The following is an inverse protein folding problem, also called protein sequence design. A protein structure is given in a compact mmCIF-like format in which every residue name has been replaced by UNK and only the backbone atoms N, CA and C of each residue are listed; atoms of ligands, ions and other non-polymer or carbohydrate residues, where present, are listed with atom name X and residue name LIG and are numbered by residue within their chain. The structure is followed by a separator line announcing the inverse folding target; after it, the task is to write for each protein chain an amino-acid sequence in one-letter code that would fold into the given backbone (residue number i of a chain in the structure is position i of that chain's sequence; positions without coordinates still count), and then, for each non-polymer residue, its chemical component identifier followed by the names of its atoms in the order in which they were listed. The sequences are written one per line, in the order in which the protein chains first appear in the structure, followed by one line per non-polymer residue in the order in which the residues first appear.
data_IF_169693446133
#
_entry.id   IF_169693446133
#
_cell.length_a   1.000
_cell.length_b   1.000
_cell.length_c   1.000
_cell.angle_alpha   90.00
_cell.angle_beta   90.00
_cell.angle_gamma   90.00
#
_symmetry.space_group_name_H-M   'P 1'
#
loop_
_entity.id
_entity.type
_entity.pdbx_description
1 polymer ?
#
# COMPACT_ATOMS: atom_id res chain seq x y z
N UNK A 1 18.11 -50.53 45.67
CA UNK A 1 18.02 -48.55 45.58
C UNK A 1 16.67 -48.64 46.82
N UNK A 2 16.65 -47.68 47.74
CA UNK A 2 14.86 -47.55 48.23
C UNK A 2 14.04 -46.46 47.31
N UNK A 3 12.84 -47.39 47.34
CA UNK A 3 11.86 -46.48 46.76
C UNK A 3 11.40 -44.77 46.92
N UNK A 4 12.46 -44.79 47.47
CA UNK A 4 12.42 -43.33 47.61
C UNK A 4 13.53 -42.46 46.31
N UNK A 5 14.16 -42.94 46.03
CA UNK A 5 15.51 -42.57 44.69
C UNK A 5 14.65 -42.96 43.62
N UNK A 6 13.82 -43.94 43.81
CA UNK A 6 13.35 -43.97 42.02
C UNK A 6 11.77 -43.12 41.75
N UNK A 7 11.26 -43.43 42.95
CA UNK A 7 10.27 -42.11 42.63
C UNK A 7 11.02 -40.62 42.49
N UNK A 8 11.90 -40.17 43.03
CA UNK A 8 12.27 -38.99 42.91
C UNK A 8 12.90 -39.09 41.71
N UNK A 9 13.42 -39.70 40.68
CA UNK A 9 14.20 -40.06 39.58
C UNK A 9 12.59 -39.59 38.56
N UNK A 10 11.37 -40.81 38.43
CA UNK A 10 10.57 -40.54 37.71
C UNK A 10 9.36 -39.21 38.28
N UNK A 11 9.79 -38.35 39.04
CA UNK A 11 9.13 -37.20 39.32
C UNK A 11 10.03 -36.53 38.83
N UNK A 12 11.23 -36.05 38.67
CA UNK A 12 12.08 -35.14 37.81
C UNK A 12 11.68 -35.50 36.40
N UNK A 13 12.26 -36.17 35.80
CA UNK A 13 11.90 -37.07 34.38
C UNK A 13 10.12 -36.48 34.03
N UNK A 14 9.24 -36.60 34.93
CA UNK A 14 7.65 -36.23 34.18
C UNK A 14 7.94 -34.39 34.63
N UNK A 15 8.38 -33.98 35.53
CA UNK A 15 8.55 -32.13 35.53
C UNK A 15 9.80 -31.92 34.46
N UNK A 16 10.70 -32.47 33.45
CA UNK A 16 11.51 -32.09 32.77
C UNK A 16 10.81 -31.97 31.56
N UNK A 17 9.67 -33.52 31.79
CA UNK A 17 8.76 -33.80 30.18
C UNK A 17 7.90 -32.75 29.95
N UNK A 18 6.95 -32.14 31.36
CA UNK A 18 6.44 -30.81 31.02
C UNK A 18 6.83 -29.71 30.93
N UNK A 19 7.82 -29.42 31.23
CA UNK A 19 8.75 -28.05 30.90
C UNK A 19 9.04 -27.93 29.96
N UNK A 20 9.45 -28.87 29.41
CA UNK A 20 9.78 -29.25 27.40
C UNK A 20 8.43 -29.05 26.94
N UNK A 21 7.38 -29.75 27.24
CA UNK A 21 6.34 -29.15 26.78
C UNK A 21 5.77 -27.85 26.63
N UNK A 22 5.48 -27.59 27.71
CA UNK A 22 5.32 -26.37 27.79
C UNK A 22 5.86 -25.16 27.26
N UNK A 23 7.02 -25.44 27.12
CA UNK A 23 7.97 -24.15 26.69
C UNK A 23 7.65 -24.69 24.89
N UNK A 24 7.59 -25.96 24.22
CA UNK A 24 7.51 -25.88 23.13
C UNK A 24 6.24 -25.52 22.41
N UNK A 25 5.30 -25.43 23.16
CA UNK A 25 3.47 -25.06 23.40
C UNK A 25 3.28 -23.52 23.31
N UNK A 26 4.20 -23.13 24.10
CA UNK A 26 4.26 -21.03 24.36
C UNK A 26 5.54 -21.15 23.26
N UNK A 27 6.06 -21.25 22.47
CA UNK A 27 6.82 -20.99 21.72
C UNK A 27 6.22 -21.06 20.29
N UNK A 28 5.06 -22.90 20.13
CA UNK A 28 4.29 -22.84 18.75
C UNK A 28 3.39 -21.42 18.81
N UNK A 29 2.58 -20.86 19.80
CA UNK A 29 1.76 -20.31 20.38
C UNK A 29 1.68 -18.29 20.06
N UNK A 30 3.34 -18.67 20.11
CA UNK A 30 4.36 -17.16 19.68
C UNK A 30 4.50 -17.32 18.62
N UNK A 31 4.53 -17.61 17.65
CA UNK A 31 5.02 -18.32 16.53
C UNK A 31 4.13 -18.04 15.37
N UNK A 32 2.49 -18.64 15.48
CA UNK A 32 1.53 -18.64 15.03
C UNK A 32 1.10 -16.77 15.26
N UNK A 33 0.99 -16.26 16.53
CA UNK A 33 0.71 -15.00 16.52
C UNK A 33 1.03 -14.09 15.78
N UNK A 34 2.70 -14.54 15.35
CA UNK A 34 4.07 -13.50 14.75
C UNK A 34 3.43 -14.01 13.47
N UNK A 35 2.80 -15.38 13.19
CA UNK A 35 2.41 -15.53 11.69
C UNK A 35 1.39 -14.47 11.34
N UNK A 36 0.27 -14.22 11.69
CA UNK A 36 -0.65 -14.09 12.10
C UNK A 36 -0.94 -12.59 11.70
N UNK A 37 -0.01 -12.02 12.44
CA UNK A 37 0.40 -10.88 12.54
C UNK A 37 1.24 -10.59 10.89
N UNK A 38 1.79 -11.00 10.54
CA UNK A 38 2.42 -11.01 9.22
C UNK A 38 1.38 -11.06 7.81
N UNK A 39 0.29 -12.05 8.13
CA UNK A 39 -0.97 -11.95 6.90
C UNK A 39 -1.56 -10.89 7.42
N UNK A 40 -1.98 -10.55 8.57
CA UNK A 40 -2.86 -9.54 8.45
C UNK A 40 -2.08 -8.23 8.51
N UNK A 41 -0.82 -7.82 8.00
CA UNK A 41 -0.13 -6.59 7.35
C UNK A 41 -0.31 -7.01 5.89
N UNK A 42 -0.02 -7.98 5.26
CA UNK A 42 -0.34 -8.55 3.85
C UNK A 42 -1.58 -8.33 3.27
N UNK A 43 -2.64 -8.65 3.97
CA UNK A 43 -4.10 -8.28 3.85
C UNK A 43 -4.35 -6.68 4.07
N UNK A 44 -3.74 -5.79 4.72
CA UNK A 44 -3.58 -4.51 4.77
C UNK A 44 -3.24 -3.53 3.87
N UNK A 45 -1.82 -4.27 3.39
CA UNK A 45 -1.22 -3.90 2.36
C UNK A 45 -1.91 -3.93 0.72
N UNK A 46 -2.59 -5.13 0.54
CA UNK A 46 -3.59 -5.59 -0.79
C UNK A 46 -4.73 -4.68 -0.28
N UNK A 47 -5.40 -4.15 1.21
CA UNK A 47 -6.37 -3.46 0.27
C UNK A 47 -6.17 -2.20 0.66
N UNK A 48 -4.94 -1.56 0.67
CA UNK A 48 -4.52 -0.27 0.75
C UNK A 48 -4.45 0.26 -0.59
N UNK A 49 -3.88 -0.67 -1.40
CA UNK A 49 -3.30 -0.06 -2.93
C UNK A 49 -4.91 -0.58 -3.89
N UNK A 50 -5.32 -0.87 -3.61
CA UNK A 50 -6.66 -0.70 -4.49
C UNK A 50 -7.40 1.13 -4.52
N UNK A 51 -7.45 1.70 -3.15
CA UNK A 51 -7.92 2.98 -3.17
C UNK A 51 -6.92 3.89 -4.45
N UNK A 52 -5.64 3.95 -4.14
CA UNK A 52 -4.91 4.63 -5.44
C UNK A 52 -4.66 3.99 -6.70
N UNK A 53 -5.16 2.66 -7.11
CA UNK A 53 -5.41 2.20 -8.24
C UNK A 53 -6.67 2.68 -8.95
N UNK A 54 -8.05 2.71 -7.76
CA UNK A 54 -9.10 3.33 -8.71
C UNK A 54 -9.02 4.95 -8.46
N UNK A 55 -8.65 5.41 -8.05
CA UNK A 55 -8.19 7.09 -8.19
C UNK A 55 -7.62 7.45 -8.99
N UNK A 56 -6.36 6.63 -9.44
CA UNK A 56 -5.62 6.83 -10.59
C UNK A 56 -6.28 6.77 -11.84
N UNK A 57 -7.39 5.62 -12.35
CA UNK A 57 -7.73 5.76 -12.68
C UNK A 57 -9.17 6.71 -13.22
N UNK A 58 -9.54 6.90 -12.50
CA UNK A 58 -10.90 8.14 -12.44
C UNK A 58 -9.79 9.59 -12.96
N UNK A 59 -8.73 9.67 -12.21
CA UNK A 59 -7.80 10.90 -12.74
C UNK A 59 -7.71 10.58 -14.47
N UNK A 60 -7.27 9.57 -14.98
CA UNK A 60 -6.95 9.36 -16.32
C UNK A 60 -7.94 9.96 -17.17
N UNK A 61 -9.10 9.13 -16.46
CA UNK A 61 -10.67 9.62 -17.53
C UNK A 61 -11.12 11.02 -17.28
N UNK A 62 -10.94 11.71 -16.40
CA UNK A 62 -10.72 13.12 -16.19
C UNK A 62 -9.97 13.76 -16.66
N UNK A 63 -8.74 13.59 -17.05
CA UNK A 63 -7.97 14.36 -17.43
C UNK A 63 -8.05 14.29 -19.47
N UNK A 64 -8.45 12.96 -19.71
CA UNK A 64 -8.71 12.73 -20.82
C UNK A 64 -9.75 13.60 -21.29
N UNK A 65 -11.08 13.82 -20.74
CA UNK A 65 -12.16 14.56 -21.18
C UNK A 65 -11.74 16.18 -21.19
N UNK A 66 -10.70 16.49 -20.12
CA UNK A 66 -10.01 18.00 -20.19
C UNK A 66 -9.51 18.09 -21.11
N UNK A 67 -8.68 17.24 -21.53
CA UNK A 67 -7.43 17.42 -22.83
C UNK A 67 -8.60 17.28 -24.41
N UNK A 68 -9.39 16.42 -24.33
CA UNK A 68 -10.74 16.75 -25.43
C UNK A 68 -11.40 17.65 -25.36
N UNK A 69 -11.63 18.23 -24.72
CA UNK A 69 -12.26 19.73 -24.49
C UNK A 69 -11.47 20.56 -25.24
N UNK A 70 -10.17 21.14 -24.26
CA UNK A 70 -9.08 21.51 -25.15
C UNK A 70 -8.81 21.74 -26.45
N UNK A 71 -8.66 20.14 -26.81
CA UNK A 71 -8.38 20.55 -28.56
C UNK A 71 -9.83 20.02 -28.92
N UNK A 72 -11.01 20.12 -28.30
CA UNK A 72 -12.16 20.64 -29.75
C UNK A 72 -12.46 22.20 -29.40
N UNK A 73 -11.17 22.87 -28.72
CA UNK A 73 -11.50 24.28 -28.61
C UNK A 73 -12.82 24.78 -27.66
N UNK A 74 -13.66 23.97 -27.40
CA UNK A 74 -14.49 24.24 -26.91
C UNK A 74 -14.00 24.86 -25.37
N UNK A 75 -14.14 26.24 -25.33
CA UNK A 75 -13.89 26.80 -23.47
C UNK A 75 -15.14 26.62 -22.74
N UNK A 76 -16.62 26.24 -23.51
CA UNK A 76 -17.14 26.02 -22.39
C UNK A 76 -17.15 24.88 -21.32
N UNK A 77 -17.06 25.10 -20.17
CA UNK A 77 -16.72 24.45 -18.70
C UNK A 77 -15.76 23.93 -18.68
N UNK A 78 -14.62 24.88 -19.25
CA UNK A 78 -13.33 24.17 -18.61
C UNK A 78 -12.61 24.40 -17.47
N UNK A 79 -13.36 25.64 -16.64
CA UNK A 79 -12.91 25.73 -14.99
C UNK A 79 -13.43 24.74 -14.14
N UNK A 80 -14.12 24.22 -14.52
CA UNK A 80 -15.13 23.19 -14.08
C UNK A 80 -14.67 21.28 -14.36
N UNK A 81 -13.75 21.25 -15.49
CA UNK A 81 -13.14 20.23 -16.01
C UNK A 81 -12.06 20.09 -15.26
N UNK A 82 -11.15 21.24 -15.32
CA UNK A 82 -9.95 21.39 -14.39
C UNK A 82 -9.88 21.28 -12.85
N UNK A 83 -10.92 22.10 -12.77
CA UNK A 83 -11.07 21.39 -10.97
C UNK A 83 -11.94 20.41 -10.67
N UNK A 84 -12.47 19.29 -11.83
CA UNK A 84 -12.84 17.78 -11.32
C UNK A 84 -11.41 17.15 -11.45
N UNK A 85 -10.62 17.98 -12.72
CA UNK A 85 -9.11 17.18 -12.49
C UNK A 85 -8.25 17.18 -11.26
N UNK A 86 -8.28 18.60 -10.84
CA UNK A 86 -7.81 18.55 -9.62
C UNK A 86 -8.30 17.98 -8.52
N UNK A 87 -9.75 17.96 -8.38
CA UNK A 87 -10.21 17.20 -7.05
C UNK A 87 -9.83 15.67 -7.26
N UNK A 88 -9.82 15.09 -8.70
CA UNK A 88 -8.92 13.64 -8.59
C UNK A 88 -7.96 13.74 -8.48
N UNK A 89 -7.08 14.20 -8.89
CA UNK A 89 -5.39 14.38 -8.01
C UNK A 89 -5.41 14.41 -6.95
N UNK A 90 -6.08 15.63 -6.26
CA UNK A 90 -6.13 14.88 -4.51
C UNK A 90 -6.30 13.95 -3.94
N UNK A 91 -7.49 13.43 -4.61
CA UNK A 91 -8.28 12.37 -3.85
C UNK A 91 -7.24 10.95 -4.56
N UNK A 92 -6.43 11.00 -5.34
CA UNK A 92 -5.49 10.07 -5.77
C UNK A 92 -4.00 10.14 -4.83
N UNK A 93 -3.73 11.55 -5.05
CA UNK A 93 -2.32 11.62 -3.64
C UNK A 93 -2.82 11.58 -2.43
N UNK A 94 -3.70 11.06 -1.94
CA UNK A 94 -4.30 10.91 -0.52
C UNK A 94 -4.24 10.02 -0.18
N UNK A 95 -4.89 8.73 -0.96
CA UNK A 95 -5.05 7.55 -1.13
C UNK A 95 -3.17 6.94 -1.24
N UNK A 96 -2.55 7.47 -2.36
CA UNK A 96 -1.20 7.03 -1.80
C UNK A 96 -0.21 7.06 -0.69
N UNK A 97 -0.82 8.38 -0.02
CA UNK A 97 -0.19 8.75 0.88
C UNK A 97 -1.06 7.51 2.20
N UNK A 98 -2.07 7.31 1.79
CA UNK A 98 -2.38 6.25 2.69
C UNK A 98 -1.92 4.56 2.82
N UNK A 99 -1.80 4.69 1.27
CA UNK A 99 -0.80 3.35 0.81
C UNK A 99 0.79 3.53 1.47
N UNK A 100 1.03 4.64 1.12
CA UNK A 100 2.55 4.73 1.91
C UNK A 100 2.61 4.55 3.69
N UNK A 101 1.78 4.89 4.24
CA UNK A 101 1.38 4.67 5.61
C UNK A 101 0.93 3.47 6.21
N UNK A 102 0.51 2.29 5.12
CA UNK A 102 0.15 1.51 5.63
C UNK A 102 1.41 0.54 6.21
N UNK A 103 1.00 -0.49 7.36
CA UNK A 103 1.79 -1.61 8.24
C UNK A 103 2.35 -2.98 7.27
N UNK A 104 3.22 -2.60 7.01
CA UNK A 104 4.27 -4.21 6.16
C UNK A 104 5.07 -4.74 6.67
N UNK A 105 5.30 -5.93 5.62
CA UNK A 105 6.50 -6.80 6.14
C UNK A 105 7.63 -6.14 5.60
N UNK A 106 8.75 -6.55 5.84
CA UNK A 106 10.31 -5.72 6.20
C UNK A 106 11.22 -5.69 4.46
N UNK A 107 10.54 -7.06 4.10
CA UNK A 107 10.60 -7.61 2.69
C UNK A 107 9.80 -7.17 1.39
N UNK A 108 9.13 -6.36 1.80
CA UNK A 108 7.88 -5.01 0.94
C UNK A 108 8.68 -4.19 0.70
N UNK A 109 9.75 -3.81 1.05
CA UNK A 109 9.73 -2.47 0.81
C UNK A 109 10.68 -2.46 -0.30
N UNK A 110 11.36 -3.01 -1.20
CA UNK A 110 11.75 -2.69 -2.63
C UNK A 110 10.89 -2.82 -3.89
N UNK A 111 9.80 -3.19 -3.18
CA UNK A 111 7.95 -3.44 -4.09
C UNK A 111 7.97 -2.06 -3.68
N UNK A 112 7.30 -1.35 -2.85
CA UNK A 112 7.26 0.06 -2.41
C UNK A 112 8.11 0.55 -2.64
N UNK A 113 9.13 0.61 -3.19
CA UNK A 113 10.23 1.80 -3.47
C UNK A 113 9.91 2.02 -5.22
N UNK A 114 9.46 0.36 -5.53
CA UNK A 114 9.50 0.94 -7.25
C UNK A 114 8.04 0.76 -7.57
N UNK A 115 6.76 0.66 -6.58
CA UNK A 115 5.80 1.71 -6.53
C UNK A 115 5.86 2.98 -6.68
N UNK A 116 6.54 3.35 -5.44
CA UNK A 116 6.91 5.25 -5.68
C UNK A 116 7.48 5.79 -6.54
N UNK A 117 8.54 5.31 -6.82
CA UNK A 117 8.82 5.54 -8.12
C UNK A 117 8.22 5.51 -9.65
N UNK A 118 7.46 5.00 -9.54
CA UNK A 118 6.27 4.86 -10.73
C UNK A 118 5.13 5.84 -10.37
N UNK A 119 4.81 5.69 -9.40
CA UNK A 119 3.98 7.29 -8.91
C UNK A 119 4.18 8.42 -9.35
N UNK A 120 5.75 9.12 -9.01
CA UNK A 120 6.60 9.76 -9.38
C UNK A 120 6.88 10.45 -10.87
N UNK A 121 6.78 9.23 -11.51
CA UNK A 121 6.79 8.91 -12.88
C UNK A 121 5.72 9.24 -13.88
N UNK A 122 4.55 9.07 -12.76
CA UNK A 122 3.27 9.30 -13.01
C UNK A 122 2.84 11.14 -14.09
N UNK A 123 2.64 11.22 -14.69
CA UNK A 123 3.11 12.74 -15.70
C UNK A 123 1.41 12.83 -14.42
N UNK A 124 2.19 13.48 -13.73
CA UNK A 124 1.15 14.54 -12.90
C UNK A 124 -0.16 15.19 -13.82
N UNK A 125 -1.69 15.15 -13.38
CA UNK A 125 -1.83 16.31 -14.42
C UNK A 125 -2.26 17.71 -13.85
N UNK A 126 -0.90 18.21 -14.83
CA UNK A 126 -0.84 19.78 -14.14
C UNK A 126 0.32 19.63 -14.66
N UNK A 127 1.62 18.79 -15.05
CA UNK A 127 2.93 18.57 -14.71
C UNK A 127 2.94 18.39 -16.70
N UNK A 128 2.34 17.61 -16.96
CA UNK A 128 2.85 18.04 -18.62
C UNK A 128 1.68 18.50 -19.57
N UNK A 129 0.42 18.92 -19.39
CA UNK A 129 -0.40 20.23 -19.84
C UNK A 129 -0.58 21.30 -19.64
N UNK A 130 -0.61 21.63 -18.06
CA UNK A 130 -0.02 22.78 -18.16
C UNK A 130 1.19 23.12 -18.15
N UNK A 131 2.32 22.64 -18.03
CA UNK A 131 3.53 22.84 -18.34
C UNK A 131 3.65 23.03 -19.74
N UNK A 132 3.43 22.53 -20.90
CA UNK A 132 2.74 22.49 -22.19
C UNK A 132 2.49 23.59 -22.20
N UNK A 133 1.56 24.55 -21.61
CA UNK A 133 0.89 25.75 -22.34
C UNK A 133 1.47 26.75 -21.63
N UNK A 134 2.60 26.62 -20.31
CA UNK A 134 3.30 27.67 -19.52
C UNK A 134 4.51 27.96 -20.61
N UNK A 135 4.89 26.77 -21.14
CA UNK A 135 6.00 27.09 -21.81
C UNK A 135 6.04 27.76 -23.41
N UNK A 136 4.77 28.30 -23.67
CA UNK A 136 4.48 29.02 -24.75
C UNK A 136 4.79 28.41 -26.43
N UNK A 137 5.55 26.45 -26.25
CA UNK A 137 5.41 25.85 -27.24
C UNK A 137 4.34 25.39 -27.72
N UNK A 138 3.39 25.74 -28.94
CA UNK A 138 2.57 25.19 -29.65
C UNK A 138 1.47 24.14 -29.03
N UNK A 139 0.63 24.64 -28.34
CA UNK A 139 -0.86 24.21 -28.26
C UNK A 139 -1.82 24.43 -29.50
N UNK A 140 -0.93 24.54 -30.94
CA UNK A 140 -1.66 24.53 -31.74
C UNK A 140 -1.15 24.74 -33.09
N UNK A 141 -0.92 23.07 -33.16
CA UNK A 141 -0.94 21.98 -34.27
C UNK A 141 -1.51 20.91 -33.67
N UNK A 142 -2.75 20.38 -33.99
CA UNK A 142 -3.29 19.26 -33.97
C UNK A 142 -2.49 18.00 -35.06
#
# INVERSE_FOLDING_TARGET
MSLKKSSLIVLFSLLFFFVVSTVTSVGLIIKSNNSLDNVNKEIQVVLSIIDPINHSRTLRVRVMEYVKMVEAGNSADGAAKLTAVKEALTKADHAFAAFMASPRLTDEAPLVTAYQDAWQKLPQPGAGAADRCRRGARCGQV
#
